data_IF_279377819234
#
_entry.id   IF_279377819234
#
_cell.length_a   1.000
_cell.length_b   1.000
_cell.length_c   1.000
_cell.angle_alpha   90.00
_cell.angle_beta   90.00
_cell.angle_gamma   90.00
#
_symmetry.space_group_name_H-M   'P 1'
#
loop_
_entity.id
_entity.type
_entity.pdbx_description
1 polymer ?
#
# COMPACT_ATOMS: atom_id res chain seq x y z
N UNK A 1 22.67 -15.33 7.56
CA UNK A 1 23.02 -14.24 7.28
C UNK A 1 22.40 -13.28 6.71
N UNK A 2 21.58 -12.11 7.61
CA UNK A 2 20.57 -11.41 6.53
C UNK A 2 21.36 -10.55 5.82
N UNK A 3 21.01 -10.68 4.31
CA UNK A 3 21.65 -9.58 3.65
C UNK A 3 20.65 -8.13 3.08
N UNK A 4 20.80 -7.26 3.00
CA UNK A 4 20.08 -6.22 2.95
C UNK A 4 20.72 -5.88 1.57
N UNK A 5 19.59 -6.16 0.53
CA UNK A 5 20.04 -6.31 -1.06
C UNK A 5 20.11 -4.50 -1.63
N UNK A 6 18.88 -3.86 -0.98
CA UNK A 6 18.82 -2.42 -1.77
C UNK A 6 18.16 -1.57 -0.86
N UNK A 7 18.78 -0.49 -0.25
CA UNK A 7 17.74 0.50 0.08
C UNK A 7 17.34 1.81 -1.05
N UNK A 8 16.43 1.92 -0.65
CA UNK A 8 15.47 3.31 -1.86
C UNK A 8 16.07 4.63 -0.49
N UNK A 9 17.00 5.34 -0.62
CA UNK A 9 17.40 6.69 0.01
C UNK A 9 15.96 7.45 0.26
N UNK A 10 15.27 7.22 -0.87
CA UNK A 10 14.00 8.23 -1.03
C UNK A 10 12.96 7.88 -0.40
N UNK A 11 12.72 6.72 -0.21
CA UNK A 11 11.40 6.11 0.36
C UNK A 11 11.67 5.74 1.40
N UNK A 12 12.87 5.32 2.35
CA UNK A 12 12.87 4.70 3.55
C UNK A 12 12.16 3.27 3.38
N UNK A 13 12.31 2.40 2.42
CA UNK A 13 12.44 1.18 1.91
C UNK A 13 13.71 0.37 1.54
N UNK A 14 13.82 -0.55 2.37
CA UNK A 14 14.34 -1.40 1.49
C UNK A 14 14.22 -3.31 1.29
N UNK A 15 14.91 -3.60 0.87
CA UNK A 15 14.52 -5.34 0.18
C UNK A 15 15.89 -5.42 1.37
N UNK A 16 15.56 -6.90 1.72
CA UNK A 16 16.11 -8.05 2.33
C UNK A 16 15.74 -9.37 2.19
N UNK A 17 16.85 -10.48 2.51
CA UNK A 17 16.80 -12.13 2.41
C UNK A 17 17.30 -12.91 3.45
N UNK A 18 16.18 -13.61 3.74
CA UNK A 18 16.49 -14.62 4.83
C UNK A 18 16.66 -16.22 3.83
N UNK A 19 17.50 -16.72 4.33
CA UNK A 19 17.76 -17.78 3.97
C UNK A 19 17.79 -18.81 4.49
N UNK A 20 17.25 -20.52 4.97
CA UNK A 20 17.07 -21.30 5.67
C UNK A 20 16.44 -22.75 5.05
N UNK A 21 16.18 -23.73 5.55
CA UNK A 21 15.78 -24.88 5.35
C UNK A 21 14.52 -25.11 6.30
N UNK A 22 13.82 -25.63 5.63
CA UNK A 22 12.18 -25.43 6.00
C UNK A 22 12.10 -27.08 7.39
N UNK A 23 11.63 -26.35 8.43
CA UNK A 23 11.55 -27.43 9.47
C UNK A 23 10.15 -27.98 9.46
N UNK A 24 9.49 -27.17 8.82
CA UNK A 24 7.51 -27.45 9.05
C UNK A 24 6.73 -26.51 7.77
N UNK A 25 6.12 -27.01 7.38
CA UNK A 25 5.20 -26.63 6.30
C UNK A 25 4.07 -26.85 6.74
N UNK A 26 2.98 -25.82 6.67
CA UNK A 26 1.31 -26.25 7.15
C UNK A 26 0.85 -25.28 6.01
N UNK A 27 0.04 -25.92 5.33
CA UNK A 27 -1.13 -25.81 4.24
C UNK A 27 -2.30 -25.21 4.80
N UNK A 28 -3.12 -24.40 4.97
CA UNK A 28 -4.42 -24.11 5.76
C UNK A 28 -5.02 -23.82 4.26
N UNK A 29 -6.31 -24.04 4.06
CA UNK A 29 -7.32 -23.51 3.56
C UNK A 29 -8.79 -22.25 4.41
N UNK A 30 -8.88 -21.64 3.71
CA UNK A 30 -9.90 -20.31 4.65
C UNK A 30 -10.68 -20.19 3.38
N UNK A 31 -12.24 -20.51 3.55
CA UNK A 31 -12.76 -20.21 2.74
C UNK A 31 -14.30 -18.99 3.10
N UNK A 32 -14.13 -18.16 2.48
CA UNK A 32 -15.34 -17.02 2.92
C UNK A 32 -16.28 -17.30 1.90
N UNK A 33 -17.55 -17.22 2.63
CA UNK A 33 -18.72 -17.48 1.33
C UNK A 33 -19.43 -16.08 2.28
N UNK A 34 -20.02 -15.11 1.22
CA UNK A 34 -21.20 -14.22 1.27
C UNK A 34 -22.36 -14.30 0.15
N UNK A 35 -23.23 -14.12 0.81
CA UNK A 35 -24.75 -13.98 0.01
C UNK A 35 -25.56 -12.86 0.22
N UNK A 36 -26.08 -12.24 -1.02
CA UNK A 36 -26.90 -11.71 -0.94
C UNK A 36 -27.73 -11.63 -1.68
N UNK A 37 -29.27 -11.29 -1.29
CA UNK A 37 -30.41 -11.69 -1.89
C UNK A 37 -31.53 -10.13 -2.07
N UNK A 38 -31.96 -10.30 -3.02
CA UNK A 38 -33.00 -9.64 -3.53
C UNK A 38 -34.61 -9.80 -3.77
N UNK A 39 -35.47 -8.94 -4.25
CA UNK A 39 -36.45 -9.54 -4.67
C UNK A 39 -36.29 -10.90 -6.21
N UNK A 40 -34.93 -10.87 -6.73
CA UNK A 40 -34.86 -10.93 -7.63
C UNK A 40 -34.10 -12.79 -7.91
N UNK A 41 -33.69 -13.01 -6.84
CA UNK A 41 -32.90 -13.98 -6.31
C UNK A 41 -31.74 -13.81 -5.41
N UNK A 42 -30.79 -14.83 -5.24
CA UNK A 42 -30.43 -15.28 -4.31
C UNK A 42 -28.75 -15.39 -4.79
N UNK A 43 -27.76 -14.54 -4.71
CA UNK A 43 -26.41 -14.39 -4.83
C UNK A 43 -25.34 -14.76 -4.24
N UNK A 44 -25.11 -16.01 -4.45
CA UNK A 44 -23.77 -16.40 -3.36
C UNK A 44 -22.44 -16.68 -4.12
N UNK A 45 -21.76 -15.74 -3.30
CA UNK A 45 -19.65 -15.98 -3.65
C UNK A 45 -19.16 -16.20 -3.03
N UNK A 46 -18.30 -17.35 -3.04
CA UNK A 46 -17.42 -18.13 -2.61
C UNK A 46 -15.92 -17.59 -2.87
N UNK A 47 -15.26 -17.23 -2.05
CA UNK A 47 -13.51 -17.33 -2.57
C UNK A 47 -12.79 -18.31 -1.50
N UNK A 48 -12.01 -19.10 -2.02
CA UNK A 48 -11.25 -19.78 -1.28
C UNK A 48 -9.72 -19.53 -0.93
N UNK A 49 -9.19 -19.25 -0.20
CA UNK A 49 -7.62 -18.36 -0.24
C UNK A 49 -6.58 -19.67 0.58
N UNK A 50 -6.15 -19.92 -0.10
CA UNK A 50 -4.82 -21.24 0.77
C UNK A 50 -3.81 -20.10 1.33
N UNK A 51 -3.38 -21.01 2.50
CA UNK A 51 -2.45 -19.67 3.30
C UNK A 51 -1.28 -20.83 3.66
N UNK A 52 -0.29 -20.85 2.83
CA UNK A 52 0.98 -21.24 3.77
C UNK A 52 2.13 -21.02 4.82
N UNK A 53 1.98 -21.58 5.72
CA UNK A 53 2.46 -21.09 6.58
C UNK A 53 4.08 -21.98 6.89
N UNK A 54 5.20 -21.87 6.98
CA UNK A 54 6.99 -22.03 7.24
C UNK A 54 7.35 -21.71 8.26
N UNK A 55 7.95 -22.71 8.51
CA UNK A 55 9.04 -22.48 9.76
C UNK A 55 10.26 -22.68 9.14
N UNK A 56 11.40 -21.91 8.75
CA UNK A 56 12.72 -21.83 8.39
C UNK A 56 13.52 -21.99 9.85
N UNK A 57 14.63 -22.65 9.03
CA UNK A 57 15.50 -22.66 10.38
C UNK A 57 17.07 -22.19 9.25
N UNK A 58 17.64 -20.87 10.14
CA UNK A 58 18.63 -20.20 9.63
C UNK A 58 19.91 -20.79 9.53
N UNK A 59 20.91 -20.05 9.62
CA UNK A 59 22.38 -21.35 9.43
C UNK A 59 23.04 -20.68 11.12
N UNK A 60 22.13 -19.74 11.28
CA UNK A 60 22.70 -19.36 12.93
C UNK A 60 22.21 -20.16 13.84
N UNK A 61 21.02 -21.22 13.73
CA UNK A 61 19.95 -21.90 14.18
C UNK A 61 19.08 -20.94 14.56
N UNK A 62 18.44 -20.29 14.52
CA UNK A 62 17.61 -19.10 14.36
C UNK A 62 16.02 -20.04 14.03
N UNK A 63 14.92 -19.63 14.54
CA UNK A 63 14.00 -20.10 13.48
C UNK A 63 13.13 -18.93 12.99
N UNK A 64 12.40 -18.68 11.72
CA UNK A 64 11.31 -17.82 11.27
C UNK A 64 10.51 -18.21 10.95
N UNK A 65 9.26 -17.95 11.26
CA UNK A 65 7.98 -17.90 10.79
C UNK A 65 7.64 -17.29 10.00
N UNK A 66 7.08 -18.13 8.60
CA UNK A 66 6.98 -16.84 7.34
C UNK A 66 5.56 -17.43 7.27
N UNK A 67 4.89 -16.17 6.67
CA UNK A 67 3.11 -16.79 5.74
C UNK A 67 3.18 -16.27 5.08
N UNK A 68 2.18 -16.93 3.71
CA UNK A 68 1.98 -16.54 2.74
C UNK A 68 0.15 -16.46 2.26
N UNK A 69 0.07 -15.91 1.81
CA UNK A 69 -1.70 -15.75 0.93
C UNK A 69 -1.54 -15.99 -0.40
N UNK A 70 -2.40 -17.21 -1.13
CA UNK A 70 -1.98 -18.01 -2.49
C UNK A 70 -0.92 -18.30 -2.97
N UNK A 71 0.58 -19.11 -2.56
CA UNK A 71 1.56 -19.12 -2.55
C UNK A 71 1.78 -19.54 -4.53
N UNK A 72 1.09 -19.91 -4.87
CA UNK A 72 1.50 -21.22 -6.24
C UNK A 72 2.66 -21.71 -6.19
N UNK A 73 2.96 -21.48 -4.81
CA UNK A 73 4.56 -22.64 -4.88
C UNK A 73 4.68 -23.72 -3.79
N UNK A 74 4.88 -24.34 -4.56
CA UNK A 74 4.73 -25.55 -3.42
C UNK A 74 6.47 -25.88 -2.60
N UNK A 75 6.06 -26.28 -1.45
CA UNK A 75 7.05 -25.94 -0.62
C UNK A 75 7.31 -27.33 0.55
N UNK A 76 8.11 -28.25 0.65
CA UNK A 76 8.21 -28.95 1.57
C UNK A 76 9.24 -29.06 2.48
N UNK A 77 8.77 -29.69 3.73
CA UNK A 77 10.01 -29.78 4.82
C UNK A 77 11.00 -30.57 4.18
N UNK A 78 12.40 -30.16 4.71
CA UNK A 78 13.96 -29.97 4.25
C UNK A 78 14.25 -29.43 3.25
N UNK A 79 12.96 -28.57 2.06
CA UNK A 79 13.68 -27.67 1.25
C UNK A 79 14.25 -26.67 1.46
N UNK A 80 15.06 -26.29 0.39
CA UNK A 80 16.20 -24.89 0.97
C UNK A 80 15.36 -24.03 0.49
N UNK A 81 14.74 -22.45 0.97
CA UNK A 81 14.07 -21.88 0.53
C UNK A 81 14.78 -20.17 0.98
N UNK A 82 14.76 -19.61 -0.14
CA UNK A 82 15.12 -18.05 0.39
C UNK A 82 13.90 -16.96 0.48
N UNK A 83 13.69 -16.43 1.53
CA UNK A 83 12.03 -15.36 1.36
C UNK A 83 12.69 -13.98 1.55
N UNK A 84 12.43 -13.19 0.59
CA UNK A 84 12.46 -12.13 0.48
C UNK A 84 11.44 -11.09 0.84
N UNK A 85 12.14 -9.70 1.54
CA UNK A 85 11.52 -8.99 2.49
C UNK A 85 11.40 -8.09 1.62
N UNK A 86 9.98 -7.10 1.96
CA UNK A 86 10.38 -5.49 1.85
C UNK A 86 9.45 -5.05 3.18
N UNK A 87 10.13 -3.97 3.43
CA UNK A 87 9.87 -2.92 4.17
C UNK A 87 10.12 -1.60 4.54
N UNK A 88 9.49 -0.88 5.66
CA UNK A 88 10.31 0.34 6.27
C UNK A 88 11.45 0.39 6.93
N UNK A 89 12.58 1.16 6.62
CA UNK A 89 13.56 1.13 7.79
C UNK A 89 13.52 1.71 9.13
N UNK A 90 12.61 2.03 9.39
CA UNK A 90 12.11 2.84 10.64
C UNK A 90 11.41 1.61 11.42
N UNK A 91 10.72 0.72 11.41
CA UNK A 91 10.15 -0.24 11.83
C UNK A 91 11.37 -1.60 12.03
N UNK A 92 12.25 -1.87 11.19
CA UNK A 92 13.14 -2.84 11.19
C UNK A 92 11.97 -4.29 10.76
N UNK A 93 10.56 -4.05 10.54
CA UNK A 93 9.78 -5.42 10.21
C UNK A 93 9.86 -5.30 8.49
N UNK A 94 9.66 -6.31 7.93
CA UNK A 94 9.47 -5.84 6.35
C UNK A 94 8.24 -7.30 6.57
N UNK A 95 7.48 -7.08 5.19
CA UNK A 95 6.35 -8.45 4.82
C UNK A 95 7.00 -9.39 3.52
N UNK A 96 6.74 -10.62 4.07
CA UNK A 96 7.59 -10.93 2.64
C UNK A 96 6.47 -11.56 1.34
N UNK A 97 7.78 -10.90 0.72
CA UNK A 97 6.82 -10.50 -0.86
C UNK A 97 7.31 -11.43 -1.26
N UNK A 98 8.46 -12.21 -1.81
CA UNK A 98 8.67 -12.95 -2.72
C UNK A 98 9.64 -14.08 -1.93
N UNK A 99 9.18 -15.81 -2.90
CA UNK A 99 10.40 -16.81 -2.00
C UNK A 99 11.03 -17.69 -3.47
N UNK A 100 11.94 -18.08 -2.90
CA UNK A 100 12.57 -18.99 -3.89
C UNK A 100 12.43 -20.07 -3.66
N UNK A 101 12.70 -21.28 -3.99
CA UNK A 101 12.59 -22.22 -3.39
C UNK A 101 13.85 -23.30 -4.53
N UNK A 102 15.01 -23.38 -3.83
CA UNK A 102 16.59 -23.52 -4.10
C UNK A 102 16.36 -25.16 -4.88
N UNK A 103 15.48 -25.74 -4.17
CA UNK A 103 15.60 -27.51 -4.73
C UNK A 103 14.59 -27.79 -5.45
N UNK A 104 13.81 -27.50 -6.07
CA UNK A 104 12.89 -26.94 -7.32
C UNK A 104 12.70 -25.97 -8.69
N UNK A 105 14.26 -24.81 -8.15
CA UNK A 105 14.27 -24.03 -8.99
C UNK A 105 12.97 -22.84 -9.08
N UNK A 106 11.94 -23.51 -8.39
CA UNK A 106 10.85 -22.30 -8.71
C UNK A 106 10.66 -21.39 -7.86
N UNK A 107 10.22 -20.29 -8.31
CA UNK A 107 10.26 -18.83 -7.66
C UNK A 107 8.62 -18.49 -7.27
N UNK A 108 8.31 -17.30 -6.64
CA UNK A 108 6.94 -17.01 -6.19
C UNK A 108 7.23 -15.10 -6.12
N UNK A 109 6.12 -14.26 -6.23
CA UNK A 109 6.17 -12.88 -5.88
C UNK A 109 4.90 -12.73 -5.67
N UNK A 110 4.87 -12.08 -4.21
CA UNK A 110 3.22 -12.13 -3.77
C UNK A 110 2.71 -10.60 -3.81
N UNK A 111 2.18 -10.41 -5.10
CA UNK A 111 1.29 -9.04 -5.22
C UNK A 111 0.66 -8.54 -4.18
N UNK A 112 -0.36 -9.29 -3.30
CA UNK A 112 -1.00 -8.96 -2.22
C UNK A 112 0.15 -8.35 -1.34
N UNK A 113 1.31 -9.02 -1.15
CA UNK A 113 2.10 -8.70 0.47
C UNK A 113 3.09 -7.39 -0.51
N UNK A 114 3.02 -7.43 -1.55
CA UNK A 114 4.04 -6.23 -2.10
C UNK A 114 2.83 -4.93 -2.12
N UNK A 115 1.90 -4.80 -2.11
CA UNK A 115 0.86 -3.81 -2.23
C UNK A 115 0.48 -2.96 -0.64
N UNK A 116 0.94 -3.70 0.65
CA UNK A 116 1.17 -3.60 2.10
C UNK A 116 2.29 -2.62 2.36
N UNK A 117 3.42 -2.85 1.42
CA UNK A 117 4.50 -2.58 1.87
C UNK A 117 4.46 -0.69 1.57
N UNK A 118 3.72 -0.37 0.79
CA UNK A 118 3.94 1.27 0.60
C UNK A 118 2.63 2.50 0.95
N UNK A 119 2.18 1.40 1.87
CA UNK A 119 1.03 2.25 2.72
C UNK A 119 1.34 3.23 3.31
N UNK A 120 1.77 4.16 3.18
CA UNK A 120 1.62 5.44 3.90
C UNK A 120 0.60 6.00 4.10
N UNK A 121 -0.62 6.58 3.45
CA UNK A 121 -1.55 6.81 3.68
C UNK A 121 -2.70 6.62 3.55
N UNK A 122 -3.36 6.13 4.77
CA UNK A 122 -4.51 6.21 5.25
C UNK A 122 -5.76 7.02 4.22
N UNK A 123 -6.51 6.11 2.97
CA UNK A 123 -7.80 6.66 2.67
C UNK A 123 -8.45 7.51 3.58
N UNK A 124 -8.91 7.00 4.65
CA UNK A 124 -9.49 8.02 5.66
C UNK A 124 -9.11 9.31 5.58
N UNK A 125 -8.00 10.11 6.24
CA UNK A 125 -7.44 11.23 5.73
C UNK A 125 -7.38 12.07 4.49
N UNK A 126 -7.54 10.90 3.53
CA UNK A 126 -7.90 11.73 1.94
C UNK A 126 -9.73 12.33 2.18
N UNK A 127 -10.75 11.09 2.85
CA UNK A 127 -11.79 10.94 2.79
C UNK A 127 -12.32 12.65 3.96
N UNK A 128 -11.52 12.79 4.88
CA UNK A 128 -11.98 14.15 5.76
C UNK A 128 -10.83 15.27 5.43
N UNK A 129 -10.02 15.37 4.51
CA UNK A 129 -9.30 16.44 4.04
C UNK A 129 -10.14 17.29 3.03
N UNK A 130 -10.70 16.28 1.80
CA UNK A 130 -11.48 17.09 1.14
C UNK A 130 -12.52 17.85 1.27
N UNK A 131 -13.92 17.19 2.43
CA UNK A 131 -14.65 18.44 3.58
C UNK A 131 -13.98 19.45 3.72
N UNK A 132 -13.22 18.83 4.85
CA UNK A 132 -11.96 20.21 5.75
C UNK A 132 -11.79 21.64 4.39
N UNK A 133 -11.25 20.74 3.70
CA UNK A 133 -10.88 21.84 2.58
C UNK A 133 -11.75 22.92 2.06
N UNK A 134 -13.10 21.93 1.56
CA UNK A 134 -13.84 22.10 1.09
C UNK A 134 -14.61 23.93 2.01
N UNK A 135 -14.85 23.24 2.99
CA UNK A 135 -15.23 24.20 4.44
C UNK A 135 -14.06 25.58 4.72
N UNK A 136 -13.29 25.17 4.57
CA UNK A 136 -12.39 25.72 5.15
C UNK A 136 -12.04 27.07 3.69
N UNK A 137 -12.25 26.93 2.54
CA UNK A 137 -12.38 27.47 1.30
C UNK A 137 -13.13 28.05 1.01
N UNK A 138 -14.77 27.68 1.42
CA UNK A 138 -15.58 28.22 1.65
C UNK A 138 -15.68 30.31 2.86
N UNK A 139 -15.19 29.53 3.56
CA UNK A 139 -14.77 30.37 5.42
C UNK A 139 -13.88 31.97 4.61
N UNK A 140 -12.52 31.47 3.78
CA UNK A 140 -11.40 31.86 3.14
C UNK A 140 -12.33 33.05 1.89
N UNK A 141 -12.95 32.13 1.34
CA UNK A 141 -13.35 32.90 -0.16
C UNK A 141 -14.66 34.08 0.66
N UNK A 142 -15.27 33.59 1.40
CA UNK A 142 -16.08 35.05 2.49
C UNK A 142 -15.06 36.00 2.72
N UNK A 143 -14.21 35.87 3.43
CA UNK A 143 -13.14 37.04 3.97
C UNK A 143 -12.73 37.82 2.73
N UNK A 144 -12.15 36.99 2.08
CA UNK A 144 -11.29 37.44 0.27
C UNK A 144 -12.60 38.46 -0.25
N UNK A 145 -13.93 37.70 -0.41
CA UNK A 145 -14.94 38.54 -0.98
C UNK A 145 -15.61 39.77 -0.30
N UNK A 146 -15.19 40.36 1.15
CA UNK A 146 -15.42 40.93 2.26
C UNK A 146 -14.05 42.45 1.83
N UNK A 147 -12.98 41.73 1.92
CA UNK A 147 -11.81 42.52 2.01
C UNK A 147 -12.17 43.02 0.50
N UNK A 148 -11.85 42.57 -0.83
CA UNK A 148 -11.97 43.06 -1.77
C UNK A 148 -13.25 43.83 -1.99
N UNK A 149 -14.56 43.79 -1.31
CA UNK A 149 -15.44 45.22 -1.65
C UNK A 149 -15.48 45.62 -0.62
N UNK A 150 -14.64 46.20 0.16
CA UNK A 150 -14.19 46.89 1.04
C UNK A 150 -13.15 47.83 0.56
N UNK A 151 -11.96 47.15 0.00
CA UNK A 151 -11.03 47.72 -0.39
C UNK A 151 -12.06 49.35 -1.70
N UNK A 152 -12.54 48.27 -2.19
CA UNK A 152 -12.94 49.01 -3.58
C UNK A 152 -14.02 49.70 -3.11
N UNK A 153 -14.42 50.34 -2.30
CA UNK A 153 -15.50 51.24 -1.68
C UNK A 153 -16.93 50.84 -1.62
N UNK A 154 -16.75 49.91 -2.46
CA UNK A 154 -18.51 49.46 -2.67
C UNK A 154 -19.26 48.86 -1.39
N UNK A 155 -20.40 49.49 -1.65
CA UNK A 155 -21.73 49.34 -0.45
C UNK A 155 -22.73 48.49 -0.75
N UNK A 156 -23.45 48.31 0.31
CA UNK A 156 -24.94 47.62 -0.45
C UNK A 156 -24.57 46.45 -0.25
N UNK A 157 -25.96 46.30 -1.70
CA UNK A 157 -26.02 45.27 -2.57
C UNK A 157 -24.73 44.33 -3.04
N UNK A 158 -24.04 45.74 -3.70
CA UNK A 158 -22.96 45.22 -4.34
C UNK A 158 -21.69 44.07 -3.41
N UNK A 159 -21.42 44.48 -2.45
CA UNK A 159 -20.82 44.24 -0.89
C UNK A 159 -21.04 42.46 -1.34
N UNK A 160 -22.30 42.22 -1.12
CA UNK A 160 -23.16 40.92 -0.91
C UNK A 160 -22.79 39.55 -2.16
N UNK A 161 -22.80 40.48 -3.49
CA UNK A 161 -22.55 39.13 -4.46
C UNK A 161 -20.78 39.49 -4.42
N UNK A 162 -19.76 39.92 -4.26
CA UNK A 162 -18.79 39.71 -4.04
C UNK A 162 -18.66 38.47 -2.89
N UNK A 163 -19.48 38.57 -1.41
CA UNK A 163 -19.07 37.83 -0.35
C UNK A 163 -19.82 36.68 -1.17
N UNK A 164 -20.92 36.40 -2.05
CA UNK A 164 -21.37 35.58 -2.34
C UNK A 164 -20.50 34.94 -3.65
N UNK A 165 -19.85 35.69 -4.33
CA UNK A 165 -18.86 34.99 -5.23
C UNK A 165 -18.20 34.05 -4.30
N UNK A 166 -17.41 35.15 -3.62
CA UNK A 166 -16.33 34.24 -2.66
C UNK A 166 -16.38 33.12 -1.54
N UNK A 167 -18.10 32.82 -1.51
CA UNK A 167 -18.55 31.50 -1.02
C UNK A 167 -18.58 30.28 -2.53
N UNK A 168 -18.77 30.83 -3.22
CA UNK A 168 -18.71 29.56 -4.17
C UNK A 168 -17.64 29.66 -5.01
N UNK A 169 -16.52 30.15 -4.98
CA UNK A 169 -15.10 29.98 -5.71
C UNK A 169 -14.44 29.49 -4.85
N UNK A 170 -14.68 29.80 -3.77
CA UNK A 170 -13.54 29.35 -2.73
C UNK A 170 -13.52 27.66 -2.36
N UNK A 171 -14.94 27.12 -2.18
CA UNK A 171 -14.85 25.73 -2.66
C UNK A 171 -14.63 25.10 -3.71
N UNK A 172 -14.81 25.93 -4.57
CA UNK A 172 -14.24 24.75 -6.19
C UNK A 172 -12.60 24.55 -5.67
N UNK A 173 -12.10 26.10 -5.95
CA UNK A 173 -10.68 26.54 -5.94
C UNK A 173 -10.15 24.94 -5.14
N UNK A 174 -10.96 25.03 -3.54
CA UNK A 174 -10.11 23.85 -2.35
C UNK A 174 -10.31 22.79 -3.02
N UNK A 175 -11.51 22.41 -3.99
CA UNK A 175 -11.74 20.98 -4.40
C UNK A 175 -10.93 20.94 -5.80
N UNK A 176 -10.50 21.51 -6.49
CA UNK A 176 -9.12 21.31 -7.71
C UNK A 176 -8.43 20.77 -6.85
N UNK A 177 -7.72 21.84 -5.51
CA UNK A 177 -6.60 21.65 -4.92
C UNK A 177 -6.48 20.36 -4.19
N UNK A 178 -7.96 20.29 -3.40
CA UNK A 178 -7.45 18.70 -2.42
C UNK A 178 -7.56 17.60 -4.18
N UNK A 179 -8.45 17.36 -5.20
CA UNK A 179 -7.68 16.46 -6.03
C UNK A 179 -6.35 16.38 -6.92
N UNK A 180 -5.78 17.95 -6.91
CA UNK A 180 -4.46 17.42 -7.53
C UNK A 180 -3.29 16.75 -6.43
N UNK A 181 -3.85 17.22 -5.06
CA UNK A 181 -3.26 16.64 -4.15
C UNK A 181 -2.94 15.10 -3.84
N UNK A 182 -4.35 14.88 -4.05
CA UNK A 182 -4.76 13.18 -3.68
C UNK A 182 -3.94 12.82 -4.93
N UNK A 183 -3.97 13.24 -6.10
CA UNK A 183 -3.27 12.87 -7.45
C UNK A 183 -1.92 12.74 -7.42
N UNK A 184 -1.19 13.53 -6.87
CA UNK A 184 0.31 13.65 -6.27
C UNK A 184 0.61 12.44 -5.28
N UNK A 185 -0.14 12.28 -4.72
CA UNK A 185 0.12 11.27 -3.34
C UNK A 185 -0.58 9.75 -4.35
N UNK A 186 -1.27 9.81 -5.03
CA UNK A 186 -1.31 8.65 -6.32
C UNK A 186 -0.33 8.11 -6.77
N UNK A 187 0.13 9.07 -7.65
CA UNK A 187 1.33 8.81 -8.65
C UNK A 187 2.62 8.55 -7.75
N UNK A 188 2.46 9.21 -6.29
CA UNK A 188 3.98 8.90 -5.56
C UNK A 188 3.88 7.29 -5.15
N UNK A 189 2.64 6.78 -4.65
CA UNK A 189 2.52 5.35 -4.14
C UNK A 189 2.81 4.71 -5.19
N UNK A 190 2.24 5.16 -6.63
CA UNK A 190 2.62 3.96 -7.40
C UNK A 190 4.09 4.02 -7.98
N UNK A 191 4.62 4.95 -8.46
CA UNK A 191 6.06 5.02 -8.02
C UNK A 191 6.94 4.13 -6.77
N UNK A 192 6.54 4.21 -6.11
CA UNK A 192 7.34 3.08 -4.81
C UNK A 192 6.75 1.74 -4.63
N UNK A 193 5.39 1.62 -5.34
CA UNK A 193 5.30 0.20 -5.32
C UNK A 193 5.88 -0.31 -6.78
N UNK A 194 6.43 0.55 -7.73
CA UNK A 194 6.99 0.01 -9.04
C UNK A 194 8.41 0.07 -8.72
N UNK A 195 9.31 0.85 -7.66
CA UNK A 195 10.24 0.42 -7.25
C UNK A 195 10.66 -0.78 -6.40
N UNK A 196 9.62 -1.26 -5.49
CA UNK A 196 9.56 -2.43 -4.51
C UNK A 196 9.47 -3.45 -5.65
N UNK A 197 9.02 -3.34 -6.78
CA UNK A 197 8.61 -4.59 -7.67
C UNK A 197 9.74 -5.02 -8.35
N UNK A 198 10.71 -4.00 -8.75
CA UNK A 198 11.42 -3.74 -9.39
C UNK A 198 12.85 -4.54 -8.44
N UNK A 199 13.03 -4.10 -7.19
CA UNK A 199 13.59 -4.35 -6.25
C UNK A 199 14.00 -6.03 -5.97
N UNK A 200 12.69 -6.09 -5.56
CA UNK A 200 12.47 -7.98 -5.55
C UNK A 200 12.61 -8.64 -6.82
N UNK A 201 11.97 -8.02 -7.76
CA UNK A 201 12.14 -9.61 -8.69
C UNK A 201 14.06 -9.03 -9.05
N UNK A 202 14.64 -7.68 -8.87
CA UNK A 202 16.50 -7.95 -9.04
C UNK A 202 16.76 -9.07 -7.56
N UNK A 203 16.03 -8.81 -6.91
CA UNK A 203 16.70 -9.90 -5.66
C UNK A 203 16.43 -10.75 -5.61
N UNK A 204 15.31 -11.68 -6.33
CA UNK A 204 14.90 -13.14 -6.97
C UNK A 204 15.66 -13.66 -7.39
N UNK A 205 16.03 -12.78 -8.90
CA UNK A 205 16.75 -13.26 -9.78
C UNK A 205 18.31 -13.58 -9.16
N UNK A 206 18.89 -12.60 -8.46
CA UNK A 206 20.17 -12.37 -7.67
C UNK A 206 20.47 -13.75 -7.07
N UNK A 207 19.87 -13.98 -6.19
CA UNK A 207 19.02 -15.52 -5.29
C UNK A 207 19.09 -16.70 -5.92
N UNK A 208 18.27 -16.95 -7.15
CA UNK A 208 18.03 -17.44 -8.06
C UNK A 208 19.06 -18.26 -8.85
N UNK A 209 20.23 -17.25 -9.03
CA UNK A 209 21.36 -17.71 -10.44
C UNK A 209 22.61 -17.55 -9.11
N UNK A 210 22.46 -17.26 -7.81
CA UNK A 210 23.76 -17.50 -7.30
C UNK A 210 23.84 -19.20 -7.01
N UNK A 211 22.81 -19.97 -7.41
CA UNK A 211 23.03 -21.80 -7.34
C UNK A 211 23.73 -22.42 -8.51
#
# INVERSE_FOLDING_TARGET
MTYVAKVSSANDLYVFTRSGQVVDCQTSHRTHVSGGGDHHGVRINSSTTEQLRLFLREADGGEVEVQFDNPGLGVRQGNRVSVVYAGHRQTRSGYPVGMVNHDTGRWMVSQAQIQRVPAYVNLLWGCLLVPVAMFAGAMAGIAVGLLLGTLSGVSGEALRSWSLAGFVLGPVLALVASLILLASIGSRNARRTRWVVDAVNAEIHRVHGSD
#
